data_IF_132043036122
#
_entry.id   IF_132043036122
#
_cell.length_a   1.000
_cell.length_b   1.000
_cell.length_c   1.000
_cell.angle_alpha   90.00
_cell.angle_beta   90.00
_cell.angle_gamma   90.00
#
_symmetry.space_group_name_H-M   'P 1'
#
loop_
_entity.id
_entity.type
_entity.pdbx_description
1 polymer ?
#
# COMPACT_ATOMS: atom_id res chain seq x y z
N UNK A 1 -2.60 -17.89 -5.54
CA UNK A 1 -3.31 -16.44 -5.61
C UNK A 1 -2.92 -15.56 -7.16
N UNK A 2 -3.91 -14.45 -7.38
CA UNK A 2 -3.78 -13.70 -8.71
C UNK A 2 -3.80 -12.53 -7.56
N UNK A 3 -2.34 -11.77 -8.53
CA UNK A 3 -1.82 -10.84 -7.75
C UNK A 3 -2.13 -9.65 -9.03
N UNK A 4 -2.13 -8.26 -9.42
CA UNK A 4 -2.55 -7.58 -10.61
C UNK A 4 -1.94 -6.16 -10.07
N UNK A 5 -1.19 -5.95 -10.85
CA UNK A 5 -0.56 -4.26 -10.52
C UNK A 5 -0.50 -3.78 -11.69
N UNK A 6 -0.54 -2.08 -11.80
CA UNK A 6 -0.03 -1.78 -13.43
C UNK A 6 1.06 -0.41 -12.63
N UNK A 7 1.94 -0.06 -13.56
CA UNK A 7 2.71 0.34 -13.71
C UNK A 7 2.56 2.07 -14.13
N UNK A 8 3.28 3.06 -13.67
CA UNK A 8 3.02 4.71 -14.42
C UNK A 8 3.27 4.61 -15.70
N UNK A 9 3.76 3.59 -16.79
CA UNK A 9 3.00 3.81 -17.96
C UNK A 9 2.05 3.12 -18.53
N UNK A 10 1.00 2.94 -17.57
CA UNK A 10 -0.28 1.67 -17.64
C UNK A 10 0.06 0.70 -18.18
N UNK A 11 0.99 0.15 -17.77
CA UNK A 11 0.98 -1.80 -18.48
C UNK A 11 0.92 -2.49 -16.82
N UNK A 12 0.23 -3.48 -17.26
CA UNK A 12 -0.44 -4.29 -16.42
C UNK A 12 -0.22 -5.74 -16.60
N UNK A 13 -0.03 -6.04 -15.30
CA UNK A 13 0.83 -7.01 -15.13
C UNK A 13 -0.14 -8.42 -14.54
N UNK A 14 -0.85 -9.68 -14.75
CA UNK A 14 -1.58 -10.60 -13.76
C UNK A 14 -0.29 -11.60 -13.83
N UNK A 15 -0.23 -11.86 -12.79
CA UNK A 15 0.48 -12.97 -11.77
C UNK A 15 -0.27 -14.16 -10.97
N UNK A 16 -0.07 -14.90 -11.18
CA UNK A 16 -0.44 -16.32 -10.09
C UNK A 16 1.01 -16.79 -9.68
N UNK A 17 0.32 -17.50 -8.28
CA UNK A 17 1.25 -17.93 -7.92
C UNK A 17 0.41 -19.00 -6.99
N UNK A 18 0.94 -20.68 -6.75
CA UNK A 18 0.36 -21.70 -6.32
C UNK A 18 1.51 -21.25 -4.55
N UNK A 19 0.79 -21.94 -3.79
CA UNK A 19 1.50 -21.98 -2.25
C UNK A 19 0.66 -23.46 -1.84
N UNK A 20 1.52 -24.17 -0.98
CA UNK A 20 1.50 -25.13 -0.18
C UNK A 20 1.70 -25.43 0.62
N UNK A 21 2.15 -26.48 1.51
CA UNK A 21 2.74 -26.76 2.94
C UNK A 21 4.18 -26.32 2.49
N UNK A 22 4.59 -26.97 1.75
CA UNK A 22 6.10 -26.22 1.67
C UNK A 22 6.46 -25.68 1.68
N UNK A 23 6.12 -24.52 0.18
CA UNK A 23 6.08 -23.02 -0.22
C UNK A 23 5.42 -22.70 -0.90
N UNK A 24 5.77 -21.54 -1.49
CA UNK A 24 5.31 -20.66 -2.76
C UNK A 24 5.55 -20.56 -3.57
N UNK A 25 5.08 -21.25 -4.96
CA UNK A 25 5.73 -21.13 -6.54
C UNK A 25 5.00 -20.07 -7.17
N UNK A 26 5.91 -19.39 -8.50
CA UNK A 26 5.59 -18.65 -8.87
C UNK A 26 5.01 -19.37 -10.33
N UNK A 27 3.56 -19.05 -10.72
CA UNK A 27 3.32 -20.27 -12.04
C UNK A 27 3.38 -19.64 -13.34
N UNK A 28 3.10 -18.19 -13.39
CA UNK A 28 2.70 -17.59 -14.31
C UNK A 28 2.70 -15.83 -14.23
N UNK A 29 2.78 -15.35 -15.69
CA UNK A 29 2.55 -14.08 -15.42
C UNK A 29 2.44 -13.89 -17.18
N UNK A 30 1.13 -13.11 -16.92
CA UNK A 30 0.66 -12.35 -18.38
C UNK A 30 0.39 -11.31 -18.12
N UNK A 31 1.27 -10.35 -19.61
CA UNK A 31 1.07 -8.84 -19.85
C UNK A 31 -0.20 -8.46 -20.30
N UNK A 32 -1.17 -7.88 -19.88
CA UNK A 32 -3.04 -7.36 -20.21
C UNK A 32 -3.07 -5.74 -20.43
N UNK A 33 -1.56 -5.41 -20.61
CA UNK A 33 -1.82 -3.36 -21.02
C UNK A 33 -3.24 -3.19 -21.69
N UNK A 34 -3.17 -4.44 -22.95
CA UNK A 34 -4.18 -3.96 -24.19
C UNK A 34 -5.82 -4.54 -23.71
N UNK A 35 -5.36 -5.43 -22.33
CA UNK A 35 -7.17 -6.31 -22.37
C UNK A 35 -7.60 -5.83 -21.77
N UNK A 36 -8.99 -5.18 -21.60
CA UNK A 36 -10.10 -5.00 -20.50
C UNK A 36 -9.98 -5.78 -19.58
N UNK A 37 -9.54 -6.12 -18.26
CA UNK A 37 -10.24 -6.96 -16.92
C UNK A 37 -10.92 -7.41 -16.73
N UNK A 38 -11.64 -7.99 -17.87
CA UNK A 38 -13.35 -8.01 -17.27
C UNK A 38 -13.15 -9.72 -16.33
N UNK A 39 -14.40 -9.82 -15.90
CA UNK A 39 -14.43 -11.27 -14.56
C UNK A 39 -14.39 -12.33 -15.69
N UNK A 40 -14.30 -12.42 -16.97
CA UNK A 40 -14.34 -13.76 -17.71
C UNK A 40 -12.93 -13.67 -18.04
N UNK A 41 -12.34 -12.66 -18.42
CA UNK A 41 -10.73 -12.55 -18.76
C UNK A 41 -10.34 -13.40 -17.34
N UNK A 42 -10.70 -12.64 -16.20
CA UNK A 42 -10.01 -13.20 -14.83
C UNK A 42 -10.48 -14.61 -14.83
N UNK A 43 -11.24 -15.04 -14.79
CA UNK A 43 -12.11 -16.35 -14.85
C UNK A 43 -11.46 -17.24 -15.65
N UNK A 44 -11.39 -17.04 -16.71
CA UNK A 44 -10.86 -17.91 -17.53
C UNK A 44 -8.87 -18.37 -17.53
N UNK A 45 -8.17 -17.10 -16.94
CA UNK A 45 -7.10 -17.34 -16.77
C UNK A 45 -7.00 -18.07 -15.28
N UNK A 46 -7.69 -18.37 -14.42
CA UNK A 46 -7.71 -18.55 -13.02
C UNK A 46 -8.26 -20.16 -13.49
N UNK A 47 -9.37 -20.36 -13.93
CA UNK A 47 -9.51 -21.55 -14.83
C UNK A 47 -8.45 -22.82 -15.51
N UNK A 48 -7.79 -22.02 -16.24
CA UNK A 48 -6.68 -22.68 -16.78
C UNK A 48 -5.76 -23.48 -16.17
N UNK A 49 -5.04 -22.11 -15.21
CA UNK A 49 -4.36 -22.88 -13.78
C UNK A 49 -4.92 -23.84 -13.10
N UNK A 50 -6.11 -24.00 -12.62
CA UNK A 50 -6.85 -25.22 -12.25
C UNK A 50 -6.77 -26.30 -12.52
N UNK A 51 -7.00 -25.74 -13.99
CA UNK A 51 -7.02 -27.10 -14.78
C UNK A 51 -5.17 -27.91 -14.91
N UNK A 52 -5.02 -26.91 -15.08
CA UNK A 52 -3.12 -27.33 -15.05
C UNK A 52 -2.57 -27.69 -13.76
N UNK A 53 -2.78 -27.30 -12.58
CA UNK A 53 -2.63 -28.26 -11.10
C UNK A 53 -3.36 -29.59 -10.85
N UNK A 54 -4.42 -29.22 -11.83
CA UNK A 54 -5.65 -30.33 -11.20
C UNK A 54 -6.81 -30.08 -9.74
N UNK A 55 -7.65 -29.85 -10.29
CA UNK A 55 -8.89 -29.56 -9.85
C UNK A 55 -8.91 -29.95 -8.24
N UNK A 56 -8.84 -31.32 -8.22
CA UNK A 56 -8.26 -32.07 -7.04
C UNK A 56 -7.23 -31.68 -5.80
N UNK A 57 -6.62 -30.56 -6.32
CA UNK A 57 -5.36 -30.12 -5.74
C UNK A 57 -5.43 -29.02 -5.18
N UNK A 58 -6.58 -28.39 -5.41
CA UNK A 58 -6.79 -26.56 -5.48
C UNK A 58 -8.05 -26.53 -4.44
N UNK A 59 -8.20 -26.08 -2.97
CA UNK A 59 -9.01 -26.08 -2.64
C UNK A 59 -9.22 -24.19 -2.63
N UNK A 60 -8.66 -23.39 -2.58
CA UNK A 60 -8.70 -22.12 -2.89
C UNK A 60 -7.81 -21.37 -3.54
N UNK A 61 -8.95 -20.21 -4.04
CA UNK A 61 -8.74 -18.88 -5.23
C UNK A 61 -8.37 -17.73 -4.35
N UNK A 62 -7.23 -17.32 -3.81
CA UNK A 62 -7.01 -15.88 -3.44
C UNK A 62 -6.43 -14.66 -3.90
N UNK A 63 -7.88 -13.61 -4.08
CA UNK A 63 -7.67 -12.20 -4.92
C UNK A 63 -7.85 -11.36 -4.16
N UNK A 64 -7.73 -9.75 -4.74
CA UNK A 64 -8.08 -8.35 -3.70
C UNK A 64 -9.73 -8.68 -4.40
N UNK A 65 -10.83 -7.36 -3.60
CA UNK A 65 -12.46 -7.18 -3.96
C UNK A 65 -12.32 -6.47 -4.86
N UNK A 66 -11.57 -6.08 -6.02
CA UNK A 66 -12.00 -5.83 -7.29
C UNK A 66 -13.23 -6.29 -7.53
N UNK A 67 -14.43 -5.54 -8.46
CA UNK A 67 -15.39 -5.68 -8.68
C UNK A 67 -15.42 -7.05 -9.94
N UNK A 68 -14.21 -7.06 -10.70
CA UNK A 68 -13.85 -7.93 -11.85
C UNK A 68 -13.53 -8.88 -10.94
N UNK A 69 -12.42 -9.56 -10.18
CA UNK A 69 -12.36 -10.13 -9.64
C UNK A 69 -13.27 -10.99 -9.06
N UNK A 70 -14.47 -10.07 -8.37
CA UNK A 70 -15.47 -10.92 -7.63
C UNK A 70 -16.43 -11.53 -8.85
N UNK A 71 -16.71 -10.86 -9.78
CA UNK A 71 -17.69 -11.73 -11.12
C UNK A 71 -17.17 -12.85 -11.31
N UNK A 72 -15.65 -12.72 -11.36
CA UNK A 72 -14.50 -14.22 -11.70
C UNK A 72 -15.18 -15.03 -10.52
N UNK A 73 -14.86 -15.17 -9.31
CA UNK A 73 -15.40 -15.68 -7.85
C UNK A 73 -16.70 -16.23 -8.25
N UNK A 74 -18.01 -15.30 -8.72
CA UNK A 74 -19.16 -16.06 -9.16
C UNK A 74 -19.07 -16.97 -10.04
N UNK A 75 -18.49 -16.77 -11.32
CA UNK A 75 -18.35 -17.89 -12.23
C UNK A 75 -17.62 -18.99 -12.01
N UNK A 76 -16.48 -18.81 -10.80
CA UNK A 76 -15.88 -20.26 -10.30
C UNK A 76 -16.98 -21.12 -9.41
N UNK A 77 -17.42 -19.96 -8.87
CA UNK A 77 -18.23 -20.88 -7.76
C UNK A 77 -19.66 -21.82 -8.36
N UNK A 78 -20.15 -20.92 -9.69
CA UNK A 78 -20.88 -22.03 -10.36
C UNK A 78 -20.70 -22.89 -11.18
N UNK A 79 -19.38 -23.14 -11.47
CA UNK A 79 -17.95 -24.28 -12.62
C UNK A 79 -18.07 -25.53 -11.44
N UNK A 80 -17.34 -24.67 -10.25
CA UNK A 80 -16.10 -25.55 -9.57
C UNK A 80 -16.55 -24.86 -7.95
N UNK A 81 -18.15 -25.52 -7.56
CA UNK A 81 -18.63 -25.68 -5.77
C UNK A 81 -17.59 -25.59 -5.04
N UNK A 82 -16.72 -27.15 -5.24
CA UNK A 82 -15.56 -27.77 -4.63
C UNK A 82 -14.44 -26.39 -4.36
N UNK A 83 -14.21 -25.08 -5.09
CA UNK A 83 -13.16 -24.77 -4.47
C UNK A 83 -13.34 -23.26 -4.30
N UNK A 84 -13.14 -22.88 -2.89
CA UNK A 84 -13.51 -21.21 -2.51
C UNK A 84 -12.45 -20.56 -3.20
N UNK A 85 -13.68 -19.40 -3.29
CA UNK A 85 -12.87 -17.83 -3.69
C UNK A 85 -12.85 -16.88 -2.85
N UNK A 86 -11.86 -16.36 -2.20
CA UNK A 86 -12.03 -15.72 -0.89
C UNK A 86 -10.78 -14.12 -1.19
N UNK A 87 -11.26 -13.13 -0.14
CA UNK A 87 -10.98 -11.70 -0.77
C UNK A 87 -9.69 -11.96 0.45
N UNK A 88 -8.32 -11.36 -0.15
CA UNK A 88 -7.01 -10.82 0.08
C UNK A 88 -7.45 -10.42 1.72
N UNK A 89 -6.89 -10.86 2.65
CA UNK A 89 -6.65 -10.57 4.08
C UNK A 89 -6.14 -8.93 3.79
N UNK A 90 -4.96 -8.96 3.41
CA UNK A 90 -3.75 -7.66 3.51
C UNK A 90 -4.66 -6.60 2.75
N UNK A 91 -5.33 -7.22 1.51
CA UNK A 91 -6.31 -6.16 0.99
C UNK A 91 -7.14 -5.79 1.69
N UNK A 92 -7.92 -6.36 2.13
CA UNK A 92 -9.23 -5.75 3.39
C UNK A 92 -8.99 -4.78 4.55
N UNK A 93 -7.50 -5.53 5.30
CA UNK A 93 -7.00 -4.47 6.07
C UNK A 93 -6.24 -3.43 5.23
N UNK A 94 -5.97 -3.33 4.54
CA UNK A 94 -5.55 -2.14 3.28
C UNK A 94 -6.98 -0.95 3.64
N UNK A 95 -8.24 -1.65 2.53
CA UNK A 95 -9.29 -0.97 2.61
C UNK A 95 -9.82 -0.05 3.84
N UNK A 96 -10.02 -1.28 5.13
CA UNK A 96 -9.82 -0.57 6.43
C UNK A 96 -9.46 0.45 7.19
N UNK A 97 -7.76 0.41 6.69
CA UNK A 97 -6.99 1.35 6.92
C UNK A 97 -7.22 2.90 6.46
N UNK A 98 -7.79 2.44 5.15
CA UNK A 98 -8.51 3.69 3.92
C UNK A 98 -8.88 4.37 4.69
N UNK A 99 -10.46 3.56 4.91
CA UNK A 99 -11.75 3.77 5.55
C UNK A 99 -11.45 4.85 6.75
N UNK A 100 -10.46 4.21 7.66
CA UNK A 100 -10.10 4.88 8.86
C UNK A 100 -9.53 6.53 8.76
N UNK A 101 -8.55 6.32 8.07
CA UNK A 101 -7.59 7.43 6.96
C UNK A 101 -9.01 8.33 6.56
N UNK A 102 -10.30 8.05 6.19
CA UNK A 102 -11.10 9.38 5.62
C UNK A 102 -11.64 9.86 6.89
N UNK A 103 -11.81 9.56 7.95
CA UNK A 103 -12.18 9.77 9.73
C UNK A 103 -11.85 11.60 9.37
N UNK A 104 -12.91 12.37 9.74
CA UNK A 104 -12.45 14.15 9.47
C UNK A 104 -11.01 14.63 10.31
N UNK A 105 -10.75 14.29 11.32
CA UNK A 105 -9.95 14.37 12.65
C UNK A 105 -7.78 13.41 11.71
N UNK A 106 -8.29 12.43 11.55
CA UNK A 106 -7.09 11.84 10.99
C UNK A 106 -7.23 12.08 9.48
N UNK A 107 -8.05 12.39 8.28
CA UNK A 107 -7.75 13.02 7.18
C UNK A 107 -7.18 14.47 7.38
N UNK A 108 -7.26 15.49 8.34
CA UNK A 108 -6.86 16.31 8.56
C UNK A 108 -4.99 16.24 8.43
N UNK A 109 -4.76 15.53 9.19
CA UNK A 109 -3.44 15.20 9.74
C UNK A 109 -2.76 14.90 8.70
N UNK A 110 -3.30 13.71 8.30
CA UNK A 110 -3.15 12.87 6.99
C UNK A 110 -2.04 13.91 6.04
N UNK A 111 -3.77 14.69 5.42
CA UNK A 111 -3.17 15.36 4.07
C UNK A 111 -2.46 16.57 4.64
N UNK A 112 -2.53 17.43 5.57
CA UNK A 112 -1.34 17.90 6.12
C UNK A 112 0.35 17.53 5.99
N UNK A 113 0.27 16.60 6.50
CA UNK A 113 1.45 15.38 6.42
C UNK A 113 1.68 15.23 5.17
N UNK A 114 1.03 14.73 4.28
CA UNK A 114 1.35 15.16 2.41
C UNK A 114 1.64 15.78 2.05
N UNK A 115 0.89 17.28 2.41
CA UNK A 115 1.39 18.33 1.62
C UNK A 115 2.47 19.14 1.96
N UNK A 116 3.40 18.77 2.91
CA UNK A 116 4.43 18.93 3.92
C UNK A 116 5.37 17.66 3.00
N UNK A 117 5.15 16.96 2.84
CA UNK A 117 6.29 15.82 2.18
C UNK A 117 6.45 16.17 0.80
N UNK A 118 5.05 16.37 -0.07
CA UNK A 118 5.04 16.77 -1.55
C UNK A 118 5.79 17.92 -1.67
N UNK A 119 5.64 18.92 -0.63
CA UNK A 119 6.66 20.50 -0.60
C UNK A 119 7.39 20.53 -0.34
N UNK A 120 8.14 19.78 0.63
CA UNK A 120 9.84 19.44 0.44
C UNK A 120 10.39 18.97 -0.63
N UNK A 121 9.77 17.58 -1.14
CA UNK A 121 10.47 16.70 -1.95
C UNK A 121 10.32 17.62 -3.50
N UNK A 122 9.20 18.86 -3.47
CA UNK A 122 9.11 19.45 -5.19
C UNK A 122 10.44 20.41 -5.54
N UNK A 123 10.85 20.82 -4.44
CA UNK A 123 11.87 21.53 -5.08
C UNK A 123 12.88 20.81 -4.56
N UNK A 124 14.60 21.80 -5.44
CA UNK A 124 16.08 20.99 -5.32
C UNK A 124 16.10 21.73 -4.20
N UNK A 125 15.71 23.67 -3.76
CA UNK A 125 16.65 24.48 -2.51
C UNK A 125 15.81 23.52 -1.36
N UNK A 126 14.11 23.07 -1.52
CA UNK A 126 13.45 22.70 -0.06
C UNK A 126 13.95 21.08 0.44
N UNK A 127 14.41 20.56 -0.68
CA UNK A 127 15.41 19.21 -0.14
C UNK A 127 16.26 18.91 0.18
N UNK A 128 17.25 19.74 -0.76
CA UNK A 128 18.73 20.35 0.13
C UNK A 128 18.70 20.47 1.60
N UNK A 129 17.59 21.81 2.10
CA UNK A 129 17.88 21.93 3.46
C UNK A 129 17.43 21.28 4.27
N UNK A 130 16.18 20.65 3.60
CA UNK A 130 15.70 19.08 4.88
C UNK A 130 16.72 18.38 4.88
N UNK A 131 17.54 17.43 3.81
CA UNK A 131 18.54 16.79 4.09
C UNK A 131 19.72 17.25 4.84
N UNK A 132 20.50 19.03 4.81
CA UNK A 132 20.85 19.42 5.76
C UNK A 132 21.02 19.27 7.42
N UNK A 133 19.55 19.51 7.89
CA UNK A 133 18.66 19.68 8.83
C UNK A 133 18.91 17.98 9.05
N UNK A 134 18.36 17.41 8.30
CA UNK A 134 18.76 15.40 8.54
C UNK A 134 19.40 14.75 8.41
N UNK A 135 20.82 15.44 8.16
CA UNK A 135 21.89 14.55 8.13
C UNK A 135 21.73 13.74 6.74
N UNK A 136 21.04 13.71 5.92
CA UNK A 136 20.63 13.51 4.41
C UNK A 136 19.53 12.00 4.50
N UNK A 137 18.73 12.01 5.81
CA UNK A 137 17.90 11.13 6.01
C UNK A 137 16.65 11.51 5.63
N UNK A 138 16.14 10.59 4.79
CA UNK A 138 14.71 10.85 3.83
C UNK A 138 13.53 10.60 4.75
N UNK A 139 12.37 11.62 4.60
CA UNK A 139 11.18 11.31 5.23
C UNK A 139 10.33 10.43 5.16
N UNK A 140 10.34 10.33 3.32
CA UNK A 140 9.60 9.23 2.47
C UNK A 140 10.01 7.96 2.86
N UNK A 141 8.92 7.20 2.96
CA UNK A 141 9.38 5.77 3.66
C UNK A 141 8.77 5.12 2.83
N UNK A 142 9.29 4.19 1.90
CA UNK A 142 8.49 3.03 0.87
C UNK A 142 7.91 1.99 1.76
N UNK A 143 6.88 1.67 1.47
CA UNK A 143 5.98 0.44 2.36
C UNK A 143 5.11 -0.48 1.07
N UNK A 144 5.57 -2.12 1.73
CA UNK A 144 4.35 -2.67 0.51
C UNK A 144 3.20 -2.62 0.32
N UNK A 145 2.39 -1.82 0.77
CA UNK A 145 1.35 -0.76 0.37
C UNK A 145 1.02 0.52 0.64
N UNK A 146 0.30 1.27 -0.23
CA UNK A 146 -0.18 2.53 -0.33
C UNK A 146 0.17 3.37 0.89
N UNK A 147 -0.71 2.43 1.85
CA UNK A 147 -1.09 2.76 3.82
C UNK A 147 -0.01 2.57 4.23
N UNK A 148 0.95 1.59 4.12
CA UNK A 148 2.26 1.15 5.16
C UNK A 148 3.06 2.56 4.46
N UNK A 149 3.33 3.06 3.26
CA UNK A 149 4.04 3.98 2.79
C UNK A 149 3.54 5.49 3.71
N UNK A 150 2.38 5.26 3.81
CA UNK A 150 2.09 6.65 4.95
C UNK A 150 2.41 6.37 6.14
N UNK A 151 1.80 4.98 6.66
CA UNK A 151 2.44 5.19 8.15
C UNK A 151 3.59 5.27 8.60
N UNK A 152 4.42 4.65 7.63
CA UNK A 152 6.19 4.96 7.84
C UNK A 152 6.42 5.76 7.55
N UNK A 153 6.09 7.03 6.29
CA UNK A 153 6.04 8.52 6.76
C UNK A 153 5.65 8.94 7.42
N UNK A 154 4.69 8.73 8.61
CA UNK A 154 4.27 10.00 9.87
C UNK A 154 5.40 9.32 10.80
N UNK A 155 6.08 8.22 10.63
CA UNK A 155 6.75 7.71 11.60
C UNK A 155 7.85 8.69 11.71
N UNK A 156 8.49 8.44 10.61
CA UNK A 156 9.88 9.02 9.61
C UNK A 156 9.86 10.70 10.41
N UNK A 157 8.51 10.97 9.59
CA UNK A 157 8.23 12.70 10.44
C UNK A 157 8.60 12.80 12.10
N UNK A 158 7.84 12.13 12.90
CA UNK A 158 7.95 12.56 14.28
C UNK A 158 9.04 12.05 14.66
N UNK A 159 9.98 10.97 14.47
CA UNK A 159 11.24 11.10 14.12
C UNK A 159 12.36 11.97 14.14
N UNK A 160 11.78 13.01 12.90
CA UNK A 160 12.61 14.07 12.69
C UNK A 160 12.11 15.28 13.75
N UNK A 161 10.74 15.39 14.54
CA UNK A 161 9.96 16.48 14.88
C UNK A 161 11.38 17.13 15.23
N UNK A 162 11.87 17.62 15.50
CA UNK A 162 13.24 18.75 16.19
C UNK A 162 13.93 19.09 15.13
N UNK A 163 14.62 18.57 14.11
CA UNK A 163 14.92 18.62 12.89
C UNK A 163 14.39 19.61 11.95
N UNK A 164 13.39 19.10 11.75
CA UNK A 164 12.02 19.68 10.92
C UNK A 164 11.42 20.78 11.52
N UNK A 165 11.47 21.81 13.02
CA UNK A 165 11.25 22.75 13.22
C UNK A 165 12.34 23.79 13.44
N UNK A 166 13.56 22.99 13.69
CA UNK A 166 15.06 23.97 13.16
C UNK A 166 14.90 24.15 12.09
N UNK A 167 14.76 23.52 10.85
CA UNK A 167 14.81 23.57 9.89
C UNK A 167 13.77 24.74 8.94
N UNK A 168 12.59 24.79 9.63
CA UNK A 168 11.18 25.84 9.07
C UNK A 168 11.75 27.21 10.12
N UNK A 169 12.66 27.44 11.10
CA UNK A 169 12.93 28.28 12.09
C UNK A 169 14.67 28.67 11.52
N UNK A 170 14.99 28.07 10.75
CA UNK A 170 16.25 28.97 10.34
C UNK A 170 16.37 29.88 9.53
N UNK A 171 17.67 30.38 9.52
CA UNK A 171 17.80 31.66 8.85
C UNK A 171 17.59 31.31 7.39
N UNK A 172 18.21 30.04 6.91
CA UNK A 172 18.54 29.51 5.53
C UNK A 172 17.10 29.35 5.00
N UNK A 173 16.25 29.54 5.87
CA UNK A 173 14.96 29.02 5.57
C UNK A 173 14.12 29.95 5.41
N UNK A 174 14.62 31.22 6.11
CA UNK A 174 13.97 32.66 6.13
C UNK A 174 14.66 33.49 4.52
N UNK A 175 15.44 33.15 4.18
CA UNK A 175 16.44 33.26 2.98
C UNK A 175 15.99 32.56 1.69
N UNK A 176 15.62 30.83 2.19
CA UNK A 176 14.52 30.23 0.53
C UNK A 176 13.52 30.91 -0.29
N UNK A 177 13.81 30.88 -1.34
CA UNK A 177 13.07 31.31 -2.00
C UNK A 177 11.16 31.27 -2.05
N UNK A 178 11.35 30.04 -1.42
CA UNK A 178 9.48 29.07 -1.43
C UNK A 178 9.42 29.46 -0.20
N UNK A 179 9.53 29.79 0.81
CA UNK A 179 9.08 30.22 2.51
C UNK A 179 7.97 31.38 2.44
N UNK A 180 8.04 32.56 1.03
CA UNK A 180 7.35 33.28 1.54
C UNK A 180 5.73 33.35 0.24
N UNK A 181 6.35 31.72 -0.28
CA UNK A 181 5.01 31.09 -1.38
C UNK A 181 3.67 30.74 -0.48
N UNK A 182 2.64 30.85 -0.96
CA UNK A 182 1.29 29.82 0.19
C UNK A 182 1.58 28.61 0.35
N UNK A 183 2.46 27.88 -0.22
CA UNK A 183 2.91 26.37 0.19
C UNK A 183 3.88 26.47 1.43
N UNK A 184 5.48 26.76 1.13
CA UNK A 184 5.79 27.64 2.29
C UNK A 184 5.22 27.71 3.59
N UNK A 185 4.46 28.77 3.41
CA UNK A 185 3.55 29.57 4.93
C UNK A 185 2.70 28.24 5.67
N UNK A 186 1.96 27.49 4.35
CA UNK A 186 1.66 26.52 5.57
C UNK A 186 2.60 25.15 6.01
N UNK A 187 3.92 25.66 5.56
CA UNK A 187 4.63 24.54 6.46
C UNK A 187 4.64 24.80 8.01
N UNK A 188 4.80 25.64 8.12
CA UNK A 188 4.86 26.47 9.69
C UNK A 188 3.65 25.51 10.45
N UNK A 189 2.81 25.09 9.96
CA UNK A 189 1.74 23.66 10.48
C UNK A 189 2.80 22.96 11.27
N UNK A 190 3.97 22.42 11.15
CA UNK A 190 5.59 21.99 12.38
C UNK A 190 5.38 22.70 13.26
N UNK A 191 5.30 23.60 13.50
CA UNK A 191 5.47 24.79 14.88
C UNK A 191 4.34 24.15 15.72
N UNK A 192 3.30 24.09 15.49
CA UNK A 192 2.10 23.77 16.18
C UNK A 192 2.01 22.56 16.83
N UNK A 193 1.51 22.71 17.68
CA UNK A 193 1.68 21.31 18.96
C UNK A 193 0.49 20.42 18.76
N UNK A 194 -0.45 21.09 18.01
CA UNK A 194 -1.98 20.28 16.68
C UNK A 194 -1.50 19.26 15.79
N UNK A 195 -0.40 20.22 15.36
CA UNK A 195 0.03 19.18 14.28
C UNK A 195 0.72 17.96 14.30
N UNK A 196 1.21 18.13 15.72
CA UNK A 196 2.12 16.82 15.97
C UNK A 196 1.52 15.87 17.01
N UNK A 197 0.47 16.55 17.78
CA UNK A 197 -0.51 15.55 18.23
C UNK A 197 -1.30 15.06 17.78
N UNK A 198 -1.81 15.55 16.32
CA UNK A 198 -2.57 14.63 15.30
C UNK A 198 -1.77 13.78 14.79
N UNK A 199 -0.32 13.60 14.35
CA UNK A 199 0.72 12.97 13.76
C UNK A 199 0.67 11.76 14.93
N UNK A 200 1.03 11.89 16.17
CA UNK A 200 1.02 11.03 17.27
C UNK A 200 -0.28 10.56 17.51
N UNK A 201 -1.46 10.88 17.22
CA UNK A 201 -2.70 10.08 17.15
C UNK A 201 -3.13 9.13 16.15
N UNK A 202 -2.64 9.65 15.14
CA UNK A 202 -2.81 8.73 13.50
C UNK A 202 -1.81 7.68 13.92
N UNK A 203 -0.55 7.71 13.88
CA UNK A 203 0.17 6.76 14.80
C UNK A 203 -0.19 5.57 15.59
N UNK A 204 -1.29 6.22 16.67
CA UNK A 204 -1.69 5.00 17.62
C UNK A 204 -2.87 4.78 17.01
N UNK A 205 -3.79 5.08 16.09
CA UNK A 205 -4.82 4.40 15.66
C UNK A 205 -4.22 3.03 14.83
N UNK A 206 -3.49 3.88 13.75
CA UNK A 206 -2.90 2.66 12.54
C UNK A 206 -1.70 1.56 13.61
N UNK A 207 -1.49 1.76 14.51
CA UNK A 207 -0.32 1.23 14.91
C UNK A 207 -0.68 -0.71 15.05
N UNK A 208 -1.69 -0.84 15.61
CA UNK A 208 -2.35 -2.29 15.23
C UNK A 208 -2.44 -3.19 14.43
N UNK A 209 -3.33 -2.61 13.36
CA UNK A 209 -3.64 -2.39 12.13
C UNK A 209 -2.66 -2.50 10.99
N UNK A 210 -1.77 -2.10 10.96
CA UNK A 210 0.20 -1.77 10.47
C UNK A 210 0.89 -2.77 10.50
N UNK A 211 0.47 -3.47 11.79
CA UNK A 211 1.40 -4.60 12.37
C UNK A 211 0.51 -5.70 11.97
N UNK A 212 -0.45 -6.19 11.58
CA UNK A 212 -1.64 -6.93 11.18
C UNK A 212 -1.19 -7.01 9.46
N UNK A 213 -0.77 -5.86 9.14
CA UNK A 213 -0.67 -5.80 7.38
C UNK A 213 0.96 -6.40 7.79
N UNK A 214 1.55 -6.41 8.43
CA UNK A 214 3.27 -7.34 8.31
C UNK A 214 3.16 -8.19 8.70
N UNK A 215 2.62 -9.13 9.15
CA UNK A 215 2.50 -10.25 9.38
C UNK A 215 1.50 -10.74 8.59
N UNK A 216 0.24 -10.20 8.05
CA UNK A 216 -0.47 -11.44 6.80
C UNK A 216 0.69 -11.52 5.44
N UNK A 217 1.74 -10.70 5.62
CA UNK A 217 3.39 -11.11 4.40
C UNK A 217 4.01 -12.62 4.47
N UNK A 218 3.64 -12.69 6.00
CA UNK A 218 4.62 -13.67 6.15
C UNK A 218 4.20 -15.37 6.23
N UNK A 219 3.01 -15.79 5.20
CA UNK A 219 3.11 -16.79 4.73
C UNK A 219 1.82 -17.54 5.29
N UNK A 220 0.45 -17.07 4.64
CA UNK A 220 -0.91 -18.05 4.97
C UNK A 220 -1.60 -17.47 3.98
N UNK A 221 -1.91 -16.46 2.92
CA UNK A 221 -2.99 -16.50 2.56
C UNK A 221 -2.83 -16.68 0.58
N UNK A 222 -2.86 -18.10 0.43
CA UNK A 222 -2.75 -17.64 -1.07
C UNK A 222 -3.08 -19.86 -0.98
N UNK A 223 -3.90 -19.89 -1.95
CA UNK A 223 -4.22 -21.39 -2.45
C UNK A 223 -3.75 -22.90 -1.54
N UNK A 224 -4.45 -22.95 -0.77
CA UNK A 224 -4.00 -24.10 0.00
C UNK A 224 -4.75 -25.08 -1.03
N UNK A 225 -3.12 -25.92 -1.73
CA UNK A 225 -2.95 -27.38 -2.36
C UNK A 225 -3.34 -28.28 -1.12
N UNK A 226 -4.69 -29.32 -1.46
CA UNK A 226 -4.48 -30.99 -0.42
C UNK A 226 -3.08 -31.32 -1.03
N UNK A 227 -2.63 -31.62 0.47
CA UNK A 227 -0.75 -32.83 -0.25
C UNK A 227 -0.69 -32.90 -1.43
N UNK A 228 0.39 -31.76 -1.92
CA UNK A 228 1.45 -32.25 -3.02
C UNK A 228 2.47 -33.13 -2.05
N UNK A 229 3.17 -34.27 -2.83
CA UNK A 229 4.37 -35.05 -1.86
C UNK A 229 4.04 -35.78 -0.50
N UNK A 230 3.39 -37.00 -1.26
CA UNK A 230 3.43 -38.43 -0.61
C UNK A 230 4.93 -39.16 -1.26
#
# INVERSE_FOLDING_TARGET
MKDTWSDRKRRSIMNLRVNCKEDTTFLSSKESSDVVHTGELIFNYVLAVIEEVGSENVVQVVTNNASNNMAAAKMLKEKMPSIFWTSCATHTINLMLEGIGKLPRLKKTLDSTKSLTIFIYAHHTTLALMRKFTKKRDIVRLGVTRFASTFLTLQSILEKKYRLRAMFTSFDWDKCKWSKSVKGKATYSVLSTVFWNGVNYCLRVFAHLTKLVASTKLGSCCILLNKLFD
#
